data_IF_505878470330
#
_entry.id   IF_505878470330
#
_cell.length_a   1.000
_cell.length_b   1.000
_cell.length_c   1.000
_cell.angle_alpha   90.00
_cell.angle_beta   90.00
_cell.angle_gamma   90.00
#
_symmetry.space_group_name_H-M   'P 1'
#
loop_
_entity.id
_entity.type
_entity.pdbx_description
1 polymer ?
#
# COMPACT_ATOMS: atom_id res chain seq x y z
N UNK A 1 -8.97 3.09 -5.12
CA UNK A 1 -7.92 2.39 -4.10
C UNK A 1 -6.44 2.03 -5.07
N UNK A 2 -5.48 2.20 -4.61
CA UNK A 2 -4.38 2.00 -5.72
C UNK A 2 -3.70 0.66 -5.93
N UNK A 3 -3.47 0.04 -6.77
CA UNK A 3 -3.66 -1.37 -7.02
C UNK A 3 -1.94 -1.99 -7.41
N UNK A 4 -1.94 -2.96 -6.90
CA UNK A 4 -0.33 -3.26 -7.52
C UNK A 4 -0.50 -3.77 -8.67
N UNK A 5 0.50 -3.38 -9.19
CA UNK A 5 1.00 -3.86 -10.87
C UNK A 5 2.25 -4.38 -11.13
N UNK A 6 2.41 -5.42 -11.81
CA UNK A 6 3.46 -6.20 -12.13
C UNK A 6 3.71 -4.83 -13.26
N UNK A 7 5.61 -4.60 -13.23
CA UNK A 7 6.02 -3.81 -13.80
C UNK A 7 7.21 -4.22 -14.47
N UNK A 8 7.62 -3.99 -15.53
CA UNK A 8 9.34 -4.51 -15.70
C UNK A 8 10.53 -4.45 -15.13
N UNK A 9 10.89 -5.94 -14.95
CA UNK A 9 11.88 -6.32 -14.11
C UNK A 9 11.78 -6.29 -12.42
N UNK A 10 10.28 -7.04 -12.05
CA UNK A 10 9.83 -7.56 -10.97
C UNK A 10 10.43 -9.25 -10.82
N UNK A 11 10.50 -9.54 -10.20
CA UNK A 11 11.12 -11.08 -9.93
C UNK A 11 10.63 -11.64 -8.89
N UNK A 12 10.05 -11.19 -8.32
CA UNK A 12 8.72 -12.14 -7.19
C UNK A 12 7.46 -11.58 -7.60
N UNK A 13 6.50 -12.40 -6.75
CA UNK A 13 5.29 -12.53 -6.43
C UNK A 13 4.84 -13.21 -4.89
N UNK A 14 4.37 -11.90 -4.21
CA UNK A 14 3.73 -11.78 -3.12
C UNK A 14 2.61 -12.29 -3.17
N UNK A 15 2.25 -13.85 -3.22
CA UNK A 15 1.06 -13.63 -3.36
C UNK A 15 -0.01 -14.03 -1.61
N UNK A 16 -1.45 -13.67 -2.20
CA UNK A 16 -2.03 -13.32 -0.67
C UNK A 16 -2.60 -14.31 -0.03
N UNK A 17 -2.41 -14.35 1.32
CA UNK A 17 -3.12 -15.56 1.96
C UNK A 17 -4.04 -16.39 1.61
N UNK A 18 -4.19 -17.55 1.72
CA UNK A 18 -5.51 -18.48 0.73
C UNK A 18 -6.39 -18.03 2.21
N UNK A 19 -7.60 -17.68 1.84
CA UNK A 19 -8.63 -17.29 1.86
C UNK A 19 -9.10 -15.79 2.38
N UNK A 20 -7.90 -14.69 2.24
CA UNK A 20 -8.12 -13.63 2.72
C UNK A 20 -8.47 -12.84 1.47
N UNK A 21 -9.83 -12.91 1.43
CA UNK A 21 -10.50 -11.50 0.31
C UNK A 21 -10.06 -10.49 0.26
N UNK A 22 -9.08 -9.53 1.40
CA UNK A 22 -9.00 -7.96 1.52
C UNK A 22 -7.51 -7.81 0.86
N UNK A 23 -7.04 -8.68 0.55
CA UNK A 23 -5.36 -8.78 0.60
C UNK A 23 -5.60 -9.08 -1.48
N UNK A 24 -4.31 -8.23 -1.87
CA UNK A 24 -4.09 -9.30 -3.38
C UNK A 24 -2.40 -9.46 -3.23
N UNK A 25 -2.20 -10.01 -4.16
CA UNK A 25 -1.30 -10.52 -4.82
C UNK A 25 -0.03 -9.33 -5.36
N UNK A 26 1.46 -8.93 -4.70
CA UNK A 26 1.80 -8.19 -5.27
C UNK A 26 2.83 -8.83 -6.00
N UNK A 27 3.00 -8.16 -7.53
CA UNK A 27 4.53 -8.44 -8.17
C UNK A 27 5.63 -7.28 -7.35
N UNK A 28 6.61 -8.00 -6.62
CA UNK A 28 7.48 -6.94 -6.50
C UNK A 28 9.21 -7.26 -7.16
N UNK A 29 9.63 -6.92 -7.23
CA UNK A 29 11.58 -6.82 -7.34
C UNK A 29 11.93 -7.02 -5.57
N UNK A 30 13.26 -8.21 -5.56
CA UNK A 30 13.82 -8.17 -4.34
C UNK A 30 15.44 -8.54 -4.82
N UNK A 31 16.09 -8.06 -3.80
CA UNK A 31 17.48 -8.28 -4.11
C UNK A 31 18.39 -8.95 -2.92
N UNK A 32 16.90 -9.22 -1.96
CA UNK A 32 17.58 -9.88 -0.48
C UNK A 32 17.80 -8.47 0.41
N UNK A 33 17.89 -7.42 0.28
CA UNK A 33 17.81 -6.24 1.45
C UNK A 33 16.87 -5.24 0.57
N UNK A 34 16.47 -5.12 -0.23
CA UNK A 34 14.72 -4.27 -0.68
C UNK A 34 14.05 -5.15 -1.38
N UNK A 35 12.60 -4.21 -1.30
CA UNK A 35 11.86 -4.74 -2.07
C UNK A 35 11.02 -3.80 -2.50
N UNK A 36 10.28 -3.60 -4.19
CA UNK A 36 9.97 -2.78 -4.57
C UNK A 36 8.86 -3.07 -5.38
N UNK A 37 7.73 -2.60 -5.04
CA UNK A 37 6.52 -2.74 -5.80
C UNK A 37 5.64 -1.25 -6.26
N UNK A 38 5.22 -1.77 -7.70
CA UNK A 38 4.63 -0.60 -8.38
C UNK A 38 3.07 -0.33 -7.97
N UNK A 39 2.57 0.81 -7.99
CA UNK A 39 1.23 0.68 -7.75
C UNK A 39 0.57 1.53 -8.54
N UNK A 40 -0.34 1.59 -9.36
CA UNK A 40 -1.42 2.11 -10.26
C UNK A 40 -2.45 3.04 -9.45
N UNK A 41 -2.52 4.04 -9.69
CA UNK A 41 -3.90 4.74 -9.15
C UNK A 41 -4.68 5.55 -10.35
N UNK A 42 -6.36 5.58 -9.38
CA UNK A 42 -7.06 6.20 -10.71
C UNK A 42 -6.64 7.47 -10.23
N UNK A 43 -7.77 8.51 -11.65
CA UNK A 43 -7.70 9.48 -11.78
C UNK A 43 -8.14 10.68 -10.26
N UNK A 44 -8.73 10.11 -10.00
CA UNK A 44 -9.45 10.62 -8.60
C UNK A 44 -8.18 11.00 -7.57
N UNK A 45 -7.60 9.76 -7.45
CA UNK A 45 -6.72 9.60 -6.32
C UNK A 45 -5.26 10.33 -6.67
N UNK A 46 -4.87 10.25 -8.27
CA UNK A 46 -4.12 11.15 -8.75
C UNK A 46 -4.27 12.81 -8.21
N UNK A 47 -5.30 12.86 -8.46
CA UNK A 47 -6.04 14.70 -8.11
C UNK A 47 -5.75 14.83 -6.82
N UNK A 48 -5.83 14.28 -5.91
CA UNK A 48 -5.89 13.87 -4.21
C UNK A 48 -4.09 14.13 -4.01
N UNK A 49 -3.53 13.20 -4.70
CA UNK A 49 -2.02 13.48 -4.41
C UNK A 49 -1.41 14.50 -5.45
N UNK A 50 -1.76 15.15 -6.44
CA UNK A 50 -1.41 16.47 -6.49
C UNK A 50 -1.84 17.97 -6.00
N UNK A 51 -3.10 17.35 -5.05
CA UNK A 51 -3.95 18.91 -4.49
C UNK A 51 -2.93 18.54 -2.85
N UNK A 52 -2.62 17.51 -2.51
CA UNK A 52 -2.05 17.60 -0.95
C UNK A 52 -0.48 17.19 -0.98
N UNK A 53 -0.08 16.61 -2.40
CA UNK A 53 1.26 16.26 -2.26
C UNK A 53 1.87 15.45 -1.57
N UNK A 54 1.41 15.04 -1.13
CA UNK A 54 1.15 13.54 -0.48
C UNK A 54 0.81 11.96 -0.67
N UNK A 55 1.51 10.69 -0.33
CA UNK A 55 1.51 9.44 -0.37
C UNK A 55 1.76 8.70 0.98
N UNK A 56 0.55 7.98 1.64
CA UNK A 56 0.64 7.45 2.60
C UNK A 56 0.88 5.81 2.55
N UNK A 57 2.04 5.15 3.53
CA UNK A 57 2.51 4.19 2.80
C UNK A 57 2.13 3.44 4.37
N UNK A 58 1.32 2.29 4.40
CA UNK A 58 1.32 0.86 5.56
C UNK A 58 1.76 -0.12 5.47
N UNK A 59 2.72 -0.60 6.38
CA UNK A 59 3.22 -1.83 6.57
C UNK A 59 2.40 -2.41 7.77
N UNK A 60 1.91 -3.41 7.10
CA UNK A 60 1.03 -4.21 8.41
C UNK A 60 1.37 -5.07 9.25
N UNK A 61 2.87 -4.98 9.55
CA UNK A 61 3.76 -5.60 10.59
C UNK A 61 4.02 -5.67 11.54
N UNK A 62 3.30 -6.11 12.60
CA UNK A 62 3.60 -5.98 13.89
C UNK A 62 4.98 -7.18 13.69
N UNK A 63 5.57 -8.27 13.00
CA UNK A 63 6.70 -9.25 13.11
C UNK A 63 7.25 -9.74 11.74
N UNK A 64 6.23 -9.79 10.71
CA UNK A 64 6.70 -10.16 9.38
C UNK A 64 6.86 -9.35 7.96
N UNK A 65 6.85 -9.77 6.70
CA UNK A 65 7.03 -8.89 5.77
C UNK A 65 5.38 -8.93 5.29
N UNK A 66 4.65 -8.08 5.65
CA UNK A 66 3.22 -8.31 5.16
C UNK A 66 2.49 -7.24 4.81
N UNK A 67 0.98 -7.58 4.40
CA UNK A 67 0.46 -6.52 3.22
C UNK A 67 0.59 -4.74 3.50
N UNK A 68 1.51 -4.22 2.24
CA UNK A 68 1.36 -2.77 1.93
C UNK A 68 0.19 -2.41 1.70
N UNK A 69 -0.19 -1.08 2.34
CA UNK A 69 -1.74 -0.44 1.78
C UNK A 69 -0.75 0.83 1.74
N UNK A 70 -1.42 1.22 0.15
CA UNK A 70 -0.87 2.53 -0.27
C UNK A 70 -2.05 3.23 -0.67
N UNK A 71 -2.62 4.34 0.16
CA UNK A 71 -3.87 5.27 0.16
C UNK A 71 -3.36 7.02 0.13
N UNK A 72 -3.93 8.04 -0.09
CA UNK A 72 -4.53 9.21 0.23
C UNK A 72 -4.50 9.06 1.56
N UNK A 73 -4.05 10.10 2.59
CA UNK A 73 -4.44 10.80 4.00
C UNK A 73 -5.81 10.06 4.21
N UNK A 74 -6.90 10.61 3.73
CA UNK A 74 -8.37 10.46 4.30
C UNK A 74 -8.83 9.20 4.05
N UNK A 75 -8.21 8.39 2.99
CA UNK A 75 -8.85 6.56 3.35
C UNK A 75 -7.17 6.01 3.98
N UNK A 76 -6.41 6.31 4.14
CA UNK A 76 -5.13 5.69 4.96
C UNK A 76 -5.72 5.98 6.12
N UNK A 77 -6.41 6.81 6.87
CA UNK A 77 -6.57 7.07 8.14
C UNK A 77 -8.44 6.03 8.77
N UNK A 78 -9.60 6.06 7.30
CA UNK A 78 -10.15 5.33 7.59
C UNK A 78 -9.94 3.78 7.67
N UNK A 79 -9.13 3.54 7.02
CA UNK A 79 -8.70 2.46 6.91
C UNK A 79 -8.06 1.47 8.23
N UNK A 80 -6.97 2.78 8.59
CA UNK A 80 -6.02 2.37 9.99
C UNK A 80 -7.13 2.42 11.39
N UNK A 81 -8.16 3.09 11.60
CA UNK A 81 -9.07 3.08 12.46
C UNK A 81 -9.06 1.73 12.97
N UNK A 82 -9.48 0.74 12.01
CA UNK A 82 -9.89 -0.41 12.41
C UNK A 82 -8.78 -1.31 13.21
N UNK A 83 -7.86 -0.83 12.96
CA UNK A 83 -6.16 -1.51 13.52
C UNK A 83 -5.91 -0.93 14.90
N UNK A 84 -6.94 -0.29 15.53
CA UNK A 84 -6.30 0.46 17.14
C UNK A 84 -6.19 2.10 16.87
N UNK A 85 -6.58 2.88 15.79
CA UNK A 85 -6.38 4.00 15.47
C UNK A 85 -5.40 4.96 14.24
N UNK A 86 -5.36 6.28 14.60
CA UNK A 86 -4.82 6.92 13.52
C UNK A 86 -3.86 8.01 14.33
N UNK A 87 -2.92 8.32 13.64
CA UNK A 87 -1.94 9.42 13.98
C UNK A 87 -2.64 10.65 14.31
N UNK A 88 -2.38 11.87 15.32
CA UNK A 88 -2.65 12.91 15.34
C UNK A 88 -2.42 14.29 14.18
N UNK A 89 -3.35 14.83 13.77
CA UNK A 89 -3.53 15.83 12.44
C UNK A 89 -2.74 16.87 13.36
N UNK A 90 -1.35 17.60 13.32
CA UNK A 90 -1.32 19.12 13.58
C UNK A 90 -2.23 19.80 13.04
N UNK A 91 -2.92 21.03 14.06
CA UNK A 91 -4.20 22.06 13.14
C UNK A 91 -3.27 22.98 12.46
#
# INVERSE_FOLDING_TARGET
MPVPVEFPGCNMLLRAPEGAENVRDMHTFTNGHCSVSCWEFDDDEIAEIVRTRRVYTSVLSGRTQPPIFLAPESVMRGFLVDYGGTWRVER
#
